data_IF_108440911481
#
_entry.id   IF_108440911481
#
_cell.length_a   1.000
_cell.length_b   1.000
_cell.length_c   1.000
_cell.angle_alpha   90.00
_cell.angle_beta   90.00
_cell.angle_gamma   90.00
#
_symmetry.space_group_name_H-M   'P 1'
#
loop_
_entity.id
_entity.type
_entity.pdbx_description
1 polymer ?
#
# COMPACT_ATOMS: atom_id res chain seq x y z
N UNK A 1 -6.36 -11.51 34.25
CA UNK A 1 -6.26 -12.32 32.55
C UNK A 1 -5.43 -13.81 32.48
N UNK A 2 -6.19 -14.88 31.70
CA UNK A 2 -5.48 -16.07 31.64
C UNK A 2 -4.44 -15.71 30.58
N UNK A 3 -2.79 -16.26 31.16
CA UNK A 3 -1.80 -16.50 30.43
C UNK A 3 -1.88 -16.43 28.87
N UNK A 4 -3.22 -17.84 28.66
CA UNK A 4 -3.05 -18.04 27.21
C UNK A 4 -3.98 -16.89 26.38
N UNK A 5 -4.56 -16.04 26.79
CA UNK A 5 -5.51 -15.03 25.86
C UNK A 5 -4.11 -14.09 25.66
N UNK A 6 -3.41 -13.26 26.64
CA UNK A 6 -1.63 -12.79 25.74
C UNK A 6 -1.46 -13.25 24.98
N UNK A 7 -0.91 -14.58 25.48
CA UNK A 7 -0.39 -15.66 24.33
C UNK A 7 -1.33 -15.66 22.43
N UNK A 8 -2.09 -15.92 22.84
CA UNK A 8 -3.24 -16.06 21.85
C UNK A 8 -3.55 -15.16 21.26
N UNK A 9 -3.60 -13.63 21.43
CA UNK A 9 -3.51 -12.35 20.98
C UNK A 9 -2.09 -12.07 20.62
N UNK A 10 -1.04 -12.43 21.08
CA UNK A 10 0.42 -12.09 20.44
C UNK A 10 0.23 -13.15 19.11
N UNK A 11 0.01 -13.75 19.18
CA UNK A 11 -0.12 -15.38 17.96
C UNK A 11 -0.86 -14.36 16.96
N UNK A 12 -1.93 -14.09 17.04
CA UNK A 12 -2.75 -13.34 15.58
C UNK A 12 -2.23 -12.33 15.39
N UNK A 13 -1.89 -11.42 16.29
CA UNK A 13 -0.87 -10.09 15.82
C UNK A 13 0.41 -10.62 15.23
N UNK A 14 0.97 -11.54 15.27
CA UNK A 14 2.29 -11.66 14.09
C UNK A 14 1.67 -13.10 13.24
N UNK A 15 0.36 -13.26 13.12
CA UNK A 15 0.16 -13.71 12.10
C UNK A 15 -0.13 -13.30 10.87
N UNK A 16 -0.90 -11.60 11.21
CA UNK A 16 -1.59 -10.65 10.64
C UNK A 16 -0.35 -9.88 10.37
N UNK A 17 1.39 -9.88 11.38
CA UNK A 17 2.17 -9.08 10.18
C UNK A 17 2.93 -9.88 9.34
N UNK A 18 2.89 -11.37 9.68
CA UNK A 18 3.62 -12.35 8.73
C UNK A 18 2.90 -12.41 7.23
N UNK A 19 1.27 -12.52 7.36
CA UNK A 19 0.49 -11.96 5.98
C UNK A 19 0.56 -10.95 5.42
N UNK A 20 0.42 -9.65 6.08
CA UNK A 20 1.10 -8.85 5.59
C UNK A 20 2.05 -8.02 5.34
N UNK A 21 2.97 -8.45 5.47
CA UNK A 21 4.50 -8.81 5.28
C UNK A 21 4.66 -9.24 3.74
N UNK A 22 4.08 -10.56 3.53
CA UNK A 22 3.84 -11.68 2.72
C UNK A 22 3.53 -11.13 1.43
N UNK A 23 1.84 -10.49 1.77
CA UNK A 23 1.36 -9.80 0.64
C UNK A 23 2.08 -8.81 -0.22
N UNK A 24 2.40 -7.80 0.89
CA UNK A 24 3.05 -6.61 -0.11
C UNK A 24 4.31 -7.06 -0.82
N UNK A 25 5.17 -8.18 0.51
CA UNK A 25 6.18 -8.15 -0.47
C UNK A 25 6.25 -9.21 -2.07
N UNK A 26 5.09 -9.75 -2.27
CA UNK A 26 4.64 -10.90 -3.37
C UNK A 26 4.47 -9.58 -4.37
N UNK A 27 3.25 -8.49 -3.95
CA UNK A 27 3.27 -7.66 -4.82
C UNK A 27 4.57 -6.75 -5.92
N UNK A 28 5.14 -6.30 -4.23
CA UNK A 28 6.82 -5.89 -5.12
C UNK A 28 7.58 -6.32 -5.96
N UNK A 29 7.39 -7.75 -5.54
CA UNK A 29 8.69 -8.78 -6.57
C UNK A 29 7.69 -9.09 -7.89
N UNK A 30 6.12 -9.09 -7.61
CA UNK A 30 5.49 -8.92 -9.25
C UNK A 30 5.90 -7.77 -10.11
N UNK A 31 5.89 -6.45 -9.45
CA UNK A 31 6.46 -5.18 -10.61
C UNK A 31 7.61 -5.12 -10.58
N UNK A 32 8.73 -5.57 -9.84
CA UNK A 32 9.97 -5.86 -10.13
C UNK A 32 10.35 -6.92 -11.67
N UNK A 33 9.39 -8.21 -11.18
CA UNK A 33 9.59 -9.02 -12.92
C UNK A 33 8.85 -8.33 -14.07
N UNK A 34 7.90 -7.61 -14.00
CA UNK A 34 7.26 -6.86 -14.78
C UNK A 34 8.25 -5.93 -15.25
N UNK A 35 9.09 -4.61 -14.30
CA UNK A 35 10.15 -4.33 -14.85
C UNK A 35 11.29 -4.65 -15.72
N UNK A 36 11.29 -5.73 -15.00
CA UNK A 36 12.99 -6.74 -15.43
C UNK A 36 12.52 -7.02 -17.22
N UNK A 37 11.29 -8.07 -17.31
CA UNK A 37 10.81 -8.47 -18.80
C UNK A 37 11.00 -6.98 -19.98
N UNK A 38 9.81 -5.80 -18.72
CA UNK A 38 9.99 -4.79 -20.05
C UNK A 38 11.04 -4.01 -20.33
N UNK A 39 12.40 -3.76 -19.46
CA UNK A 39 13.52 -3.47 -19.55
C UNK A 39 14.73 -4.70 -20.46
N UNK A 40 13.96 -5.92 -20.78
CA UNK A 40 14.79 -6.62 -21.44
C UNK A 40 14.62 -6.96 -23.17
N UNK A 41 13.62 -5.96 -23.56
CA UNK A 41 13.67 -6.03 -25.05
C UNK A 41 12.88 -7.42 -24.99
N UNK A 42 11.87 -7.59 -25.02
CA UNK A 42 11.29 -9.24 -24.88
C UNK A 42 10.80 -9.73 -26.44
N UNK A 43 11.31 -11.10 -26.25
CA UNK A 43 10.75 -12.18 -27.34
C UNK A 43 9.87 -12.03 -27.93
N UNK A 44 8.83 -12.56 -28.79
CA UNK A 44 7.57 -12.24 -29.22
C UNK A 44 6.92 -13.39 -27.96
N UNK A 45 7.75 -14.26 -27.27
CA UNK A 45 6.71 -14.91 -25.90
C UNK A 45 6.99 -14.33 -24.73
N UNK A 46 7.59 -13.23 -24.71
CA UNK A 46 8.06 -12.37 -23.67
C UNK A 46 6.89 -11.41 -23.85
N UNK A 47 6.85 -11.00 -25.27
CA UNK A 47 5.77 -9.62 -25.11
C UNK A 47 4.56 -10.04 -24.65
N UNK A 48 4.10 -11.50 -24.92
CA UNK A 48 2.69 -11.90 -24.47
C UNK A 48 2.83 -11.90 -23.17
N UNK A 49 3.73 -12.49 -22.71
CA UNK A 49 3.79 -12.58 -21.00
C UNK A 49 3.39 -11.40 -20.79
N UNK A 50 4.28 -10.30 -21.18
CA UNK A 50 4.00 -8.92 -20.36
C UNK A 50 2.26 -8.27 -20.93
N UNK A 51 1.87 -8.31 -21.87
CA UNK A 51 0.36 -8.18 -22.05
C UNK A 51 -0.22 -8.54 -21.09
N UNK A 52 -0.12 -9.96 -20.49
CA UNK A 52 -1.07 -10.91 -19.35
C UNK A 52 -0.80 -9.77 -18.35
N UNK A 53 0.36 -9.65 -18.15
CA UNK A 53 0.85 -8.70 -17.03
C UNK A 53 0.02 -7.10 -16.86
N UNK A 54 0.05 -6.46 -17.70
CA UNK A 54 -0.58 -5.36 -17.90
C UNK A 54 -1.57 -4.82 -17.11
N UNK A 55 -2.96 -5.78 -16.91
CA UNK A 55 -4.47 -5.54 -15.56
C UNK A 55 -3.71 -5.72 -14.13
N UNK A 56 -3.01 -6.80 -13.65
CA UNK A 56 -2.49 -7.06 -12.87
C UNK A 56 -1.42 -5.87 -12.55
N UNK A 57 -0.80 -5.25 -13.24
CA UNK A 57 0.08 -4.05 -12.97
C UNK A 57 -1.05 -2.66 -12.96
N UNK A 58 -1.91 -2.30 -13.46
CA UNK A 58 -2.80 -1.28 -13.46
C UNK A 58 -3.72 -1.73 -12.54
N UNK A 59 -4.23 -2.57 -11.89
CA UNK A 59 -4.23 -2.58 -10.33
C UNK A 59 -3.31 -2.63 -9.10
N UNK A 60 -2.13 -3.02 -8.91
CA UNK A 60 -1.18 -2.78 -8.59
C UNK A 60 -1.04 -1.25 -7.54
N UNK A 61 -0.91 -0.48 -9.13
CA UNK A 61 -0.38 1.02 -8.68
C UNK A 61 -1.71 1.55 -8.62
N UNK A 62 -2.76 1.40 -8.93
CA UNK A 62 -3.69 2.29 -8.61
C UNK A 62 -4.20 1.99 -7.41
N UNK A 63 -3.93 0.46 -6.67
CA UNK A 63 -3.68 0.00 -4.62
C UNK A 63 -2.63 1.04 -4.32
N UNK A 64 -1.08 1.02 -5.02
CA UNK A 64 -0.28 1.92 -4.56
C UNK A 64 -0.68 3.59 -4.89
N UNK A 65 -1.90 4.03 -4.95
CA UNK A 65 -1.96 5.32 -4.96
C UNK A 65 -1.81 6.13 -6.37
N UNK A 66 -0.72 5.34 -7.25
CA UNK A 66 0.00 6.25 -8.15
C UNK A 66 -0.83 5.97 -9.61
N UNK A 67 -1.31 7.15 -10.13
CA UNK A 67 -2.61 7.50 -10.90
C UNK A 67 -1.65 7.25 -12.23
N UNK A 68 -2.67 7.06 -13.05
CA UNK A 68 -2.71 6.93 -14.55
C UNK A 68 -1.72 7.97 -15.32
N UNK A 69 -0.48 8.26 -14.94
CA UNK A 69 0.01 9.50 -15.97
C UNK A 69 -0.31 9.05 -17.57
N UNK A 70 -0.69 10.27 -17.99
CA UNK A 70 -1.39 10.13 -19.82
C UNK A 70 -0.22 10.54 -20.03
N UNK A 71 0.55 9.70 -21.29
CA UNK A 71 1.38 10.72 -22.17
C UNK A 71 0.99 11.40 -23.08
N UNK A 72 0.82 12.93 -23.55
CA UNK A 72 0.35 13.71 -24.12
C UNK A 72 1.21 13.18 -25.17
N UNK A 73 0.62 12.85 -26.78
CA UNK A 73 1.01 13.02 -28.03
C UNK A 73 0.40 13.54 -29.33
N UNK A 74 1.69 13.89 -29.90
CA UNK A 74 0.92 14.91 -31.27
C UNK A 74 0.82 13.73 -32.63
N UNK A 75 -0.30 13.11 -33.40
CA UNK A 75 0.44 12.86 -34.46
C UNK A 75 -0.30 13.16 -35.91
N UNK A 76 0.40 13.55 -36.92
CA UNK A 76 -0.07 13.97 -38.09
C UNK A 76 -0.75 12.98 -38.30
N UNK A 77 -2.59 13.48 -39.06
CA UNK A 77 -2.95 12.74 -39.41
C UNK A 77 -3.11 12.63 -41.30
N UNK A 78 -3.20 13.96 -41.89
CA UNK A 78 -2.79 14.44 -42.73
C UNK A 78 -1.92 15.79 -42.93
N UNK A 79 -1.60 16.12 -43.89
CA UNK A 79 -0.81 17.13 -44.75
C UNK A 79 -1.11 18.65 -44.05
N UNK A 80 -2.58 19.06 -43.58
CA UNK A 80 -3.03 19.71 -42.79
C UNK A 80 -3.73 19.44 -41.24
N UNK A 81 -3.34 18.30 -40.93
CA UNK A 81 -4.61 18.37 -39.76
C UNK A 81 -2.92 17.20 -38.75
N UNK A 82 -3.18 17.41 -37.72
CA UNK A 82 -2.48 17.09 -36.30
C UNK A 82 -3.94 16.88 -35.17
N UNK A 83 -3.25 15.75 -34.56
CA UNK A 83 -4.21 14.83 -33.96
C UNK A 83 -3.07 14.95 -32.19
N UNK A 84 -4.11 15.70 -31.48
CA UNK A 84 -3.48 15.49 -29.84
C UNK A 84 -4.19 14.81 -29.16
N UNK A 85 -3.43 14.33 -28.21
CA UNK A 85 -4.15 13.03 -27.77
C UNK A 85 -3.80 12.46 -25.87
N UNK A 86 -4.23 11.84 -25.13
CA UNK A 86 -3.41 11.59 -24.22
C UNK A 86 -3.38 10.23 -24.47
N UNK A 87 -2.09 9.11 -24.09
CA UNK A 87 -2.65 7.54 -24.72
C UNK A 87 -2.02 7.57 -22.74
N UNK A 88 -2.49 6.08 -22.38
CA UNK A 88 -1.72 5.22 -21.02
C UNK A 88 -0.36 4.91 -21.72
N UNK A 89 0.59 4.66 -21.08
CA UNK A 89 1.72 4.20 -21.26
C UNK A 89 1.31 2.49 -21.15
N UNK A 90 0.54 2.14 -19.92
CA UNK A 90 0.74 1.10 -20.08
C UNK A 90 -0.39 0.04 -21.10
N UNK A 91 -1.28 0.32 -21.97
CA UNK A 91 -1.79 0.08 -23.04
C UNK A 91 -1.30 0.53 -24.32
N UNK A 92 -0.07 0.98 -23.94
CA UNK A 92 1.10 1.45 -25.76
C UNK A 92 2.27 0.92 -24.98
N UNK A 93 2.24 -0.17 -24.96
CA UNK A 93 4.10 -0.55 -23.79
C UNK A 93 5.05 -0.53 -25.04
N UNK A 94 4.80 -1.00 -26.45
CA UNK A 94 5.93 -1.19 -27.11
C UNK A 94 6.31 0.35 -28.31
N UNK A 95 5.35 1.36 -28.09
CA UNK A 95 5.39 2.58 -28.54
C UNK A 95 6.99 3.35 -28.38
N UNK A 96 7.67 3.45 -29.76
CA UNK A 96 8.42 3.56 -29.77
C UNK A 96 8.71 5.38 -29.31
N UNK A 97 7.90 6.31 -29.22
CA UNK A 97 8.08 7.28 -28.04
C UNK A 97 8.78 7.19 -26.18
N UNK A 98 9.94 7.96 -25.90
CA UNK A 98 10.86 7.74 -25.30
C UNK A 98 10.22 7.95 -23.91
N UNK A 99 9.20 8.46 -24.01
CA UNK A 99 8.49 9.31 -23.00
C UNK A 99 7.18 8.09 -22.25
N UNK A 100 6.78 7.50 -23.10
CA UNK A 100 5.88 5.79 -22.98
C UNK A 100 6.99 5.55 -21.82
N UNK A 101 7.89 4.77 -22.31
CA UNK A 101 9.20 3.47 -21.42
C UNK A 101 9.51 4.48 -20.11
N UNK A 102 9.81 5.75 -20.17
CA UNK A 102 10.26 6.52 -18.86
C UNK A 102 9.07 6.69 -18.07
N UNK A 103 8.01 6.82 -18.61
CA UNK A 103 6.76 6.79 -17.40
C UNK A 103 6.10 5.35 -17.32
N UNK A 104 6.23 4.25 -17.50
CA UNK A 104 6.20 3.30 -17.42
C UNK A 104 7.21 2.75 -16.17
N UNK A 105 8.27 3.22 -16.22
CA UNK A 105 9.65 2.67 -15.36
C UNK A 105 9.21 3.42 -13.92
N UNK A 106 9.06 4.63 -14.29
CA UNK A 106 8.84 5.56 -12.93
C UNK A 106 7.76 5.09 -12.43
N UNK A 107 6.40 5.18 -12.76
CA UNK A 107 5.28 4.59 -12.27
C UNK A 107 5.26 3.37 -11.09
N UNK A 108 5.77 2.40 -12.17
CA UNK A 108 6.31 0.85 -11.70
C UNK A 108 7.13 1.08 -10.47
N UNK A 109 8.24 1.68 -10.16
CA UNK A 109 9.44 1.98 -9.54
C UNK A 109 8.45 2.39 -8.48
N UNK A 110 8.03 3.52 -8.30
CA UNK A 110 7.08 4.35 -7.10
C UNK A 110 6.13 3.25 -6.24
N UNK A 111 5.45 2.75 -7.63
CA UNK A 111 5.04 2.15 -6.74
C UNK A 111 5.24 0.18 -5.99
N UNK A 112 6.60 -0.04 -6.37
CA UNK A 112 7.71 -1.09 -5.77
C UNK A 112 7.83 -0.17 -4.52
N UNK A 113 8.62 0.68 -4.61
CA UNK A 113 8.60 1.72 -3.35
C UNK A 113 7.66 1.66 -1.92
N UNK A 114 6.22 1.58 -2.43
CA UNK A 114 5.19 1.71 -1.71
C UNK A 114 5.16 0.22 -1.24
N UNK A 115 5.06 -0.72 -2.24
CA UNK A 115 4.70 -1.87 -1.73
C UNK A 115 5.97 -2.43 -0.37
N UNK A 116 7.37 -1.98 -0.66
CA UNK A 116 8.61 -2.51 -0.20
C UNK A 116 8.31 -1.65 1.09
N UNK A 117 8.41 -0.43 1.39
CA UNK A 117 7.38 0.25 2.36
C UNK A 117 7.02 -0.65 3.45
N UNK A 118 5.56 -0.49 2.82
CA UNK A 118 4.81 -1.22 3.69
C UNK A 118 4.53 -2.86 4.15
N UNK A 119 5.92 -3.56 3.17
CA UNK A 119 6.20 -4.83 3.65
C UNK A 119 6.87 -4.54 5.03
N UNK A 120 8.26 -3.82 4.68
CA UNK A 120 9.19 -3.25 6.21
C UNK A 120 8.25 -2.45 7.28
N UNK A 121 6.82 -1.95 7.45
CA UNK A 121 6.17 -1.77 7.91
C UNK A 121 5.46 -2.34 8.84
N UNK A 122 5.18 -3.54 7.69
CA UNK A 122 4.23 -4.82 8.31
C UNK A 122 5.07 -5.52 9.91
N UNK A 123 6.25 -5.60 9.77
CA UNK A 123 7.06 -5.56 10.96
C UNK A 123 7.70 -5.40 11.79
N UNK A 124 7.54 -4.02 11.75
CA UNK A 124 8.00 -3.38 12.53
C UNK A 124 7.26 -2.92 13.85
N UNK A 125 7.40 -3.03 14.98
CA UNK A 125 6.48 -3.11 16.00
C UNK A 125 6.67 -1.69 16.11
N UNK A 126 7.01 -0.88 15.86
CA UNK A 126 7.01 0.64 16.88
C UNK A 126 5.99 1.17 15.72
N UNK A 127 6.02 0.53 14.34
CA UNK A 127 4.83 1.26 13.53
C UNK A 127 3.27 0.61 13.97
N UNK A 128 3.54 -0.66 14.46
CA UNK A 128 2.31 -0.94 15.18
C UNK A 128 1.28 0.15 16.49
N UNK A 129 2.07 0.59 16.93
CA UNK A 129 2.28 1.70 18.29
C UNK A 129 1.84 2.69 17.55
N UNK A 130 2.23 3.63 16.58
CA UNK A 130 2.00 4.60 15.67
C UNK A 130 0.93 4.45 15.43
N UNK A 131 0.18 2.99 14.93
CA UNK A 131 -1.07 2.89 14.28
C UNK A 131 -2.14 2.94 15.09
N UNK A 132 -2.01 2.44 16.62
CA UNK A 132 -2.70 2.15 17.29
C UNK A 132 -2.68 3.58 18.09
N UNK A 133 -2.13 4.63 18.23
CA UNK A 133 -1.84 5.75 18.77
C UNK A 133 -2.87 6.84 17.63
N UNK A 134 -2.70 6.32 16.58
CA UNK A 134 -3.10 7.52 15.62
C UNK A 134 -4.00 6.77 15.23
N UNK A 135 -4.70 5.54 15.53
CA UNK A 135 -5.94 5.26 14.80
C UNK A 135 -7.76 6.12 15.00
N UNK A 136 -7.48 7.06 15.44
CA UNK A 136 -8.96 7.89 15.22
C UNK A 136 -8.61 8.78 14.29
N UNK A 137 -7.64 9.21 13.93
CA UNK A 137 -6.91 9.94 12.92
C UNK A 137 -7.27 9.13 12.01
N UNK A 138 -6.55 7.96 11.56
CA UNK A 138 -6.36 7.25 10.32
C UNK A 138 -8.18 6.66 10.17
N UNK A 139 -9.20 6.73 11.01
CA UNK A 139 -10.23 6.21 10.91
C UNK A 139 -11.24 7.13 10.37
N UNK A 140 -10.87 8.78 10.70
CA UNK A 140 -11.90 9.86 10.40
C UNK A 140 -11.44 10.44 8.84
N UNK A 141 -9.98 10.16 8.63
CA UNK A 141 -9.19 10.76 7.50
C UNK A 141 -9.84 9.20 6.51
N UNK A 142 -10.28 8.22 6.71
CA UNK A 142 -10.65 7.17 5.95
C UNK A 142 -11.83 7.16 5.69
N UNK A 143 -12.97 7.93 6.43
CA UNK A 143 -14.43 8.31 5.90
C UNK A 143 -14.49 9.81 5.85
N UNK A 144 -13.61 10.54 5.20
CA UNK A 144 -13.01 11.67 4.53
C UNK A 144 -14.06 12.85 5.64
N UNK A 145 -13.69 12.65 6.78
CA UNK A 145 -14.83 13.27 7.99
C UNK A 145 -13.64 14.56 8.74
N UNK A 146 -13.19 15.29 7.92
CA UNK A 146 -12.81 16.73 8.34
C UNK A 146 -13.46 17.98 9.46
N UNK A 147 -13.36 17.69 10.79
CA UNK A 147 -13.67 18.27 11.90
C UNK A 147 -12.57 18.42 12.48
N UNK A 148 -11.96 19.57 12.87
CA UNK A 148 -10.68 19.52 13.98
C UNK A 148 -11.08 19.58 15.49
N UNK A 149 -12.42 19.56 15.48
CA UNK A 149 -13.08 19.73 16.93
C UNK A 149 -12.51 18.14 17.27
N UNK A 150 -13.56 17.34 16.31
CA UNK A 150 -14.04 15.83 16.38
C UNK A 150 -13.25 15.46 16.61
N UNK A 151 -11.32 15.54 15.57
CA UNK A 151 -10.19 15.00 15.10
C UNK A 151 -10.15 14.99 16.98
N UNK A 152 -10.26 15.77 17.56
CA UNK A 152 -9.30 16.21 19.00
C UNK A 152 -9.91 15.94 20.46
N UNK A 153 -11.45 15.76 19.81
CA UNK A 153 -12.24 15.14 20.81
C UNK A 153 -11.81 13.53 21.10
N UNK A 154 -11.89 13.05 19.85
CA UNK A 154 -12.01 11.76 19.70
C UNK A 154 -10.30 10.82 20.14
N UNK A 155 -9.54 11.61 19.64
CA UNK A 155 -8.06 11.23 19.67
C UNK A 155 -8.02 11.40 21.32
N UNK A 156 -7.85 12.44 21.90
CA UNK A 156 -8.05 12.28 23.21
C UNK A 156 -9.07 11.36 24.17
N UNK A 157 -10.02 11.34 23.65
CA UNK A 157 -11.16 10.08 24.59
C UNK A 157 -10.11 9.04 24.10
N UNK A 158 -10.06 8.33 22.87
CA UNK A 158 -9.26 7.08 22.88
C UNK A 158 -8.20 7.13 23.57
N UNK A 159 -6.92 7.90 23.73
CA UNK A 159 -5.59 7.93 24.64
C UNK A 159 -6.34 7.84 26.14
N UNK A 160 -7.30 8.33 26.87
CA UNK A 160 -7.83 8.30 28.19
C UNK A 160 -8.53 6.56 28.15
N UNK A 161 -8.98 6.35 27.12
CA UNK A 161 -9.65 4.93 27.33
C UNK A 161 -8.42 3.81 27.40
N UNK A 162 -7.20 3.95 26.33
CA UNK A 162 -6.06 3.40 26.18
C UNK A 162 -5.09 3.02 27.66
N UNK A 163 -5.23 4.30 28.34
CA UNK A 163 -4.54 4.37 29.45
C UNK A 163 -5.15 4.02 30.59
N UNK A 164 -6.31 3.84 30.64
CA UNK A 164 -7.61 3.32 31.93
C UNK A 164 -7.67 2.00 31.78
N UNK A 165 -7.67 0.99 29.99
CA UNK A 165 -7.47 0.00 30.07
C UNK A 165 -6.02 -0.21 30.58
N UNK A 166 -4.26 0.11 30.03
CA UNK A 166 -3.30 -0.21 30.75
C UNK A 166 -3.42 -0.14 32.78
N UNK A 167 -4.16 0.93 33.14
CA UNK A 167 -3.63 0.87 34.83
C UNK A 167 -4.98 -0.39 34.98
N UNK A 168 -5.91 -0.46 34.70
CA UNK A 168 -6.95 -1.60 35.03
C UNK A 168 -6.42 -3.05 35.15
N UNK A 169 -5.13 -3.18 34.19
CA UNK A 169 -4.10 -4.35 33.90
C UNK A 169 -2.90 -4.34 35.16
N UNK A 170 -2.83 -3.27 35.52
CA UNK A 170 -1.94 -3.35 37.03
C UNK A 170 -2.16 -3.44 38.10
N UNK A 171 -3.60 -3.26 38.47
CA UNK A 171 -4.59 -3.29 39.70
C UNK A 171 -4.95 -4.66 40.73
N UNK A 172 -4.97 -5.46 39.84
CA UNK A 172 -5.37 -6.62 40.15
C UNK A 172 -4.10 -7.18 40.82
N UNK A 173 -4.09 -7.42 42.54
CA UNK A 173 -3.26 -8.31 43.45
C UNK A 173 -4.55 -8.68 43.56
N UNK A 174 -4.02 -10.59 42.98
CA UNK A 174 -4.72 -11.53 43.75
C UNK A 174 -4.60 -11.56 45.28
N UNK A 175 -6.06 -11.04 45.61
CA UNK A 175 -6.00 -11.25 46.85
C UNK A 175 -6.43 -12.98 47.30
N UNK A 176 -5.30 -13.73 48.19
CA UNK A 176 -5.77 -14.81 48.87
C UNK A 176 -6.80 -14.92 49.07
N UNK A 177 -6.85 -16.50 49.19
CA UNK A 177 -8.39 -16.84 50.17
C UNK A 177 -7.53 -16.72 51.60
N UNK A 178 -7.79 -16.25 52.68
CA UNK A 178 -7.13 -16.04 54.01
C UNK A 178 -8.63 -16.86 54.98
N UNK A 179 -8.16 -18.01 55.20
CA UNK A 179 -9.03 -18.94 55.91
C UNK A 179 -9.88 -19.20 55.45
#
# INVERSE_FOLDING_TARGET
MNIQTIIGSLIILLAYAGYSYLTNWREANYLKRFIKLYKASPEPHEAEMLVKMVQPVKSLLSKAGVEPLLVPYAQQIDERHVSTGHANPLDNLFNPDHRVPQTIITSVTQAIGYFEHKANQSINPLYWIDILFNAPKLLLNYLDFSSPIIEKVLDVAWKVALLYYLIAQIDFPVNLPTF
#
